data_IF_301893239821
#
_entry.id   IF_301893239821
#
_cell.length_a   1.000
_cell.length_b   1.000
_cell.length_c   1.000
_cell.angle_alpha   90.00
_cell.angle_beta   90.00
_cell.angle_gamma   90.00
#
_symmetry.space_group_name_H-M   'P 1'
#
loop_
_entity.id
_entity.type
_entity.pdbx_description
1 polymer ?
#
# COMPACT_ATOMS: atom_id res chain seq x y z
N UNK A 1 -40.78 6.65 -1.93
CA UNK A 1 -40.31 5.30 -1.83
C UNK A 1 -39.69 5.54 -3.54
N UNK A 2 -38.21 5.38 -2.88
CA UNK A 2 -37.66 5.45 -4.23
C UNK A 2 -37.32 4.06 -4.81
N UNK A 3 -37.40 4.12 -5.93
CA UNK A 3 -37.39 2.54 -6.92
C UNK A 3 -36.34 1.64 -6.33
N UNK A 4 -35.58 2.09 -5.27
CA UNK A 4 -34.55 1.19 -4.81
C UNK A 4 -34.92 -0.06 -3.49
N UNK A 5 -35.97 1.06 -3.09
CA UNK A 5 -36.71 0.80 -1.42
C UNK A 5 -37.51 0.09 -1.77
N UNK A 6 -38.32 -0.11 -3.30
CA UNK A 6 -39.05 -1.30 -3.47
C UNK A 6 -38.82 -2.25 -3.89
N UNK A 7 -37.41 -2.81 -3.65
CA UNK A 7 -37.35 -3.97 -4.41
C UNK A 7 -37.52 -4.78 -3.01
N UNK A 8 -37.45 -5.98 -3.44
CA UNK A 8 -37.05 -7.29 -2.60
C UNK A 8 -36.58 -7.49 -1.42
N UNK A 9 -37.10 -7.72 -0.26
CA UNK A 9 -35.72 -8.38 0.55
C UNK A 9 -34.55 -8.25 0.54
N UNK A 10 -34.70 -9.78 -0.37
CA UNK A 10 -33.08 -10.68 -0.56
C UNK A 10 -32.29 -9.45 -1.54
N UNK A 11 -33.03 -9.30 -2.66
CA UNK A 11 -32.29 -8.21 -3.68
C UNK A 11 -31.59 -6.48 -2.95
N UNK A 12 -32.12 -6.02 -1.91
CA UNK A 12 -31.85 -4.63 -1.17
C UNK A 12 -31.09 -5.53 -0.27
N UNK A 13 -30.82 -6.55 0.32
CA UNK A 13 -29.74 -7.19 1.24
C UNK A 13 -28.26 -7.61 0.41
N UNK A 14 -28.52 -7.79 -0.80
CA UNK A 14 -27.61 -8.18 -1.73
C UNK A 14 -26.41 -6.74 -2.15
N UNK A 15 -27.67 -5.72 -2.36
CA UNK A 15 -27.26 -4.36 -3.13
C UNK A 15 -26.21 -3.86 -2.15
N UNK A 16 -27.14 -4.00 -0.67
CA UNK A 16 -26.18 -3.61 0.37
C UNK A 16 -25.13 -4.35 0.92
N UNK A 17 -24.89 -5.29 0.48
CA UNK A 17 -23.40 -5.96 0.72
C UNK A 17 -22.54 -5.69 0.14
N UNK A 18 -23.37 -6.08 -1.69
CA UNK A 18 -22.03 -5.31 -2.68
C UNK A 18 -21.96 -4.14 -2.49
N UNK A 19 -22.66 -2.98 -2.39
CA UNK A 19 -22.23 -1.22 -1.66
C UNK A 19 -21.13 -1.51 -0.51
N UNK A 20 -21.12 -1.97 0.69
CA UNK A 20 -20.57 -2.11 1.84
C UNK A 20 -18.71 -3.15 1.48
N UNK A 21 -18.81 -3.52 0.90
CA UNK A 21 -17.78 -4.57 0.09
C UNK A 21 -16.66 -3.34 -0.63
N UNK A 22 -17.59 -2.52 -1.72
CA UNK A 22 -17.24 -1.48 -2.59
C UNK A 22 -16.54 -0.81 -1.72
N UNK A 23 -17.18 -0.22 -0.80
CA UNK A 23 -16.70 1.03 0.12
C UNK A 23 -15.58 0.20 0.64
N UNK A 24 -15.81 -0.38 1.57
CA UNK A 24 -14.23 -0.82 2.18
C UNK A 24 -13.28 -1.32 1.23
N UNK A 25 -13.22 -1.74 0.06
CA UNK A 25 -12.42 -2.01 -0.72
C UNK A 25 -11.60 -0.85 -1.21
N UNK A 26 -12.17 0.36 -1.31
CA UNK A 26 -11.94 1.58 -1.88
C UNK A 26 -10.88 2.49 -0.30
N UNK A 27 -11.82 1.99 0.54
CA UNK A 27 -10.47 2.55 1.68
C UNK A 27 -9.41 2.12 2.24
N UNK A 28 -9.09 0.94 1.49
CA UNK A 28 -8.18 0.52 1.88
C UNK A 28 -6.56 0.97 0.62
N UNK A 29 -5.82 1.75 1.91
CA UNK A 29 -4.64 2.59 1.63
C UNK A 29 -3.30 1.53 1.34
N UNK A 30 -3.54 1.16 0.02
CA UNK A 30 -2.20 0.31 -0.24
C UNK A 30 -0.92 1.52 -0.53
N UNK A 31 0.01 0.70 0.72
CA UNK A 31 1.44 1.32 0.60
C UNK A 31 1.92 1.29 -1.20
N UNK A 32 2.36 2.47 -1.90
CA UNK A 32 2.70 2.16 -2.61
C UNK A 32 4.38 1.39 -2.70
N UNK A 33 4.21 0.38 -3.47
CA UNK A 33 6.24 -0.14 -4.08
C UNK A 33 5.80 -1.54 -4.42
N UNK A 34 7.00 -2.28 -4.87
CA UNK A 34 7.07 -3.73 -4.52
C UNK A 34 7.95 -4.22 -3.53
N UNK A 35 7.15 -4.96 -2.31
CA UNK A 35 7.80 -5.36 -1.51
C UNK A 35 9.35 -6.37 -1.44
N UNK A 36 10.56 -6.46 -1.60
CA UNK A 36 11.84 -6.74 -1.58
C UNK A 36 12.20 -7.15 -0.19
N UNK A 37 12.64 -8.66 -0.11
CA UNK A 37 13.27 -9.20 0.85
C UNK A 37 15.03 -9.10 1.01
N UNK A 38 15.50 -8.23 -0.08
CA UNK A 38 16.67 -7.90 -0.14
C UNK A 38 17.50 -6.90 1.19
N UNK A 39 16.22 -6.13 1.58
CA UNK A 39 16.95 -5.63 3.45
C UNK A 39 16.10 -5.94 3.98
N UNK A 40 17.34 -6.27 5.38
CA UNK A 40 16.64 -6.15 6.49
C UNK A 40 16.53 -4.87 7.30
N UNK A 41 15.65 -4.57 8.01
CA UNK A 41 15.24 -3.79 8.52
C UNK A 41 16.12 -3.77 9.77
N UNK A 42 16.87 -2.56 10.30
CA UNK A 42 17.83 -2.61 11.84
C UNK A 42 16.61 -2.44 13.07
N UNK A 43 15.37 -1.87 12.92
CA UNK A 43 14.58 -1.38 13.55
C UNK A 43 13.35 -2.92 14.27
N UNK A 44 12.76 -3.49 13.36
CA UNK A 44 12.01 -4.40 13.06
C UNK A 44 12.85 -5.70 13.22
N UNK A 45 14.03 -6.20 12.63
CA UNK A 45 14.20 -7.20 12.08
C UNK A 45 13.62 -8.02 10.83
N UNK A 46 12.32 -7.35 10.34
CA UNK A 46 12.05 -8.17 9.32
C UNK A 46 12.94 -7.54 7.84
N UNK A 47 12.18 -8.23 7.00
CA UNK A 47 12.68 -8.29 5.78
C UNK A 47 11.78 -7.10 4.38
N UNK A 48 10.73 -6.91 4.84
CA UNK A 48 9.55 -6.39 4.28
C UNK A 48 9.72 -5.14 4.11
N UNK A 49 10.99 -4.89 3.27
CA UNK A 49 11.01 -3.29 2.44
C UNK A 49 11.17 -3.17 1.64
N UNK A 50 10.36 -1.85 1.03
CA UNK A 50 10.65 -1.44 -0.51
C UNK A 50 11.71 -0.64 -0.92
N UNK A 51 12.10 -0.70 -1.89
CA UNK A 51 13.67 0.34 -1.94
C UNK A 51 12.92 1.12 -3.49
N UNK A 52 13.87 2.25 -3.82
CA UNK A 52 13.82 3.05 -4.57
C UNK A 52 14.67 3.68 -5.00
N UNK A 53 15.46 3.78 -6.18
CA UNK A 53 16.77 4.23 -6.42
C UNK A 53 16.65 5.39 -7.07
N UNK A 54 17.03 6.45 -6.61
CA UNK A 54 16.90 8.23 -7.16
C UNK A 54 18.76 8.78 -7.27
N UNK A 55 19.01 9.44 -8.65
CA UNK A 55 20.01 10.04 -8.72
C UNK A 55 20.26 11.12 -8.09
N UNK A 56 20.23 11.42 -6.85
CA UNK A 56 20.69 12.69 -6.15
C UNK A 56 21.88 13.71 -6.03
N UNK A 57 22.79 13.08 -6.88
CA UNK A 57 24.47 13.35 -7.30
C UNK A 57 24.21 13.62 -8.37
N UNK A 58 25.62 14.45 -8.99
CA UNK A 58 25.67 14.37 -10.46
C UNK A 58 26.02 13.01 -10.97
N UNK A 59 26.60 13.31 -12.62
CA UNK A 59 26.69 12.17 -13.19
C UNK A 59 27.61 11.28 -12.59
N UNK A 60 28.77 11.56 -12.30
CA UNK A 60 29.91 10.55 -11.75
C UNK A 60 29.67 9.83 -10.82
N UNK A 61 28.59 9.91 -9.95
CA UNK A 61 28.42 9.39 -8.58
C UNK A 61 26.98 8.23 -8.72
N UNK A 62 27.63 7.29 -8.44
CA UNK A 62 26.31 6.15 -8.47
C UNK A 62 25.25 6.58 -7.89
N UNK A 63 24.10 5.89 -8.21
CA UNK A 63 22.40 6.37 -7.83
C UNK A 63 22.33 5.98 -6.47
N UNK A 64 21.67 7.05 -5.99
CA UNK A 64 21.30 6.65 -4.06
C UNK A 64 20.49 5.49 -3.96
N UNK A 65 20.19 4.70 -3.03
CA UNK A 65 19.04 3.63 -2.83
C UNK A 65 18.45 4.04 -1.99
N UNK A 66 16.86 4.56 -1.36
CA UNK A 66 16.33 4.58 -0.85
C UNK A 66 15.50 3.60 -0.22
N UNK A 67 15.63 3.13 1.12
CA UNK A 67 15.35 1.64 1.70
C UNK A 67 14.03 2.21 2.34
N UNK A 68 12.49 1.78 2.37
CA UNK A 68 11.87 2.01 3.15
C UNK A 68 11.11 0.45 4.36
N UNK A 69 10.90 0.73 5.36
CA UNK A 69 10.46 -0.81 6.11
C UNK A 69 8.68 -0.50 6.06
N UNK A 70 8.06 -1.46 5.55
CA UNK A 70 6.61 -1.21 5.36
C UNK A 70 5.97 -1.79 6.72
N UNK A 71 7.05 -2.24 7.47
CA UNK A 71 6.15 -2.73 8.98
C UNK A 71 6.21 -1.54 9.99
N UNK A 72 7.66 -0.96 10.17
CA UNK A 72 7.73 -0.10 11.12
C UNK A 72 8.14 1.53 10.39
N UNK A 73 8.04 1.74 9.32
CA UNK A 73 8.14 3.45 8.84
C UNK A 73 9.20 3.87 8.63
N UNK A 74 10.38 2.65 8.83
CA UNK A 74 11.86 3.21 9.23
C UNK A 74 12.16 3.42 7.73
N UNK A 75 13.11 4.64 7.23
CA UNK A 75 13.84 5.13 6.29
C UNK A 75 14.76 5.55 6.24
N UNK A 76 16.11 4.81 5.26
CA UNK A 76 17.34 5.17 5.09
C UNK A 76 17.61 5.06 4.04
N UNK A 77 18.92 5.32 3.58
CA UNK A 77 20.02 5.66 2.50
C UNK A 77 21.06 4.35 2.33
N UNK A 78 21.12 3.94 1.27
CA UNK A 78 22.26 3.34 0.62
C UNK A 78 23.18 3.93 -0.37
N UNK A 79 24.68 3.96 0.29
CA UNK A 79 24.87 4.90 -0.82
C UNK A 79 26.32 3.92 -1.51
#
# INVERSE_FOLDING_TARGET
MTSEEMASDEVREMRDKFNKAAILEHQMSVQQGTPSDMFKCGKCGKKNCTYTQLQTRSSDEPMTTFVFCLECGNRWKFC
#
